data_IF_558090439493
#
_entry.id   IF_558090439493
#
_cell.length_a   1.000
_cell.length_b   1.000
_cell.length_c   1.000
_cell.angle_alpha   90.00
_cell.angle_beta   90.00
_cell.angle_gamma   90.00
#
_symmetry.space_group_name_H-M   'P 1'
#
loop_
_entity.id
_entity.type
_entity.pdbx_description
1 polymer ?
#
# COMPACT_ATOMS: atom_id res chain seq x y z
N UNK A 1 -2.46 -43.82 -32.73
CA UNK A 1 -3.28 -43.27 -31.82
C UNK A 1 -4.69 -42.49 -32.13
N UNK A 2 -5.69 -42.70 -31.66
CA UNK A 2 -6.97 -42.01 -32.05
C UNK A 2 -7.15 -41.11 -31.04
N UNK A 3 -7.14 -40.02 -31.22
CA UNK A 3 -7.37 -38.78 -30.32
C UNK A 3 -8.75 -38.63 -30.56
N UNK A 4 -9.65 -39.03 -30.12
CA UNK A 4 -11.54 -38.76 -30.29
C UNK A 4 -11.84 -37.39 -30.03
N UNK A 5 -11.39 -36.50 -30.49
CA UNK A 5 -11.70 -35.45 -29.86
C UNK A 5 -13.25 -35.32 -29.54
N UNK A 6 -13.01 -34.26 -28.59
CA UNK A 6 -14.66 -34.03 -28.13
C UNK A 6 -15.68 -32.91 -28.96
N UNK A 7 -16.63 -33.89 -29.47
CA UNK A 7 -17.54 -33.08 -30.61
C UNK A 7 -18.10 -31.81 -30.41
N UNK A 8 -18.30 -30.70 -31.21
CA UNK A 8 -18.73 -29.72 -30.96
C UNK A 8 -19.76 -29.24 -30.20
N UNK A 9 -20.78 -29.79 -29.66
CA UNK A 9 -21.95 -30.47 -28.88
C UNK A 9 -21.58 -30.57 -27.64
N UNK A 10 -20.41 -31.58 -27.04
CA UNK A 10 -19.97 -31.80 -26.08
C UNK A 10 -19.36 -30.50 -25.58
N UNK A 11 -18.33 -30.00 -26.07
CA UNK A 11 -17.64 -28.65 -25.65
C UNK A 11 -18.62 -27.45 -25.29
N UNK A 12 -19.23 -27.12 -26.03
CA UNK A 12 -20.40 -26.48 -25.86
C UNK A 12 -21.25 -26.30 -24.44
N UNK A 13 -21.44 -27.38 -24.27
CA UNK A 13 -21.70 -28.09 -22.89
C UNK A 13 -21.03 -27.93 -21.82
N UNK A 14 -19.96 -27.97 -21.90
CA UNK A 14 -18.82 -27.57 -20.72
C UNK A 14 -18.62 -26.71 -20.41
N UNK A 15 -18.40 -25.30 -21.91
CA UNK A 15 -18.45 -24.19 -21.35
C UNK A 15 -19.24 -23.61 -20.69
N UNK A 16 -21.00 -23.88 -21.37
CA UNK A 16 -21.54 -23.39 -20.61
C UNK A 16 -21.54 -23.90 -18.72
N UNK A 17 -20.92 -24.90 -18.89
CA UNK A 17 -21.27 -25.01 -17.32
C UNK A 17 -20.30 -24.43 -16.61
N UNK A 18 -19.51 -23.76 -17.15
CA UNK A 18 -17.60 -23.40 -16.68
C UNK A 18 -18.62 -22.41 -15.87
N UNK A 19 -19.47 -21.45 -17.60
CA UNK A 19 -19.69 -19.93 -17.28
C UNK A 19 -20.45 -19.77 -16.42
N UNK A 20 -21.19 -20.64 -16.05
CA UNK A 20 -22.68 -20.26 -14.55
C UNK A 20 -21.77 -20.68 -13.57
N UNK A 21 -20.73 -21.61 -13.50
CA UNK A 21 -19.95 -21.78 -12.32
C UNK A 21 -19.04 -20.70 -11.88
N UNK A 22 -18.50 -19.53 -13.08
CA UNK A 22 -17.89 -18.80 -12.63
C UNK A 22 -18.67 -17.24 -12.01
N UNK A 23 -19.85 -16.96 -12.50
CA UNK A 23 -21.00 -16.52 -12.20
C UNK A 23 -21.29 -16.53 -10.90
N UNK A 24 -21.58 -17.80 -9.97
CA UNK A 24 -21.61 -18.23 -8.97
C UNK A 24 -20.61 -17.41 -8.06
N UNK A 25 -19.36 -18.21 -8.39
CA UNK A 25 -17.95 -17.80 -7.59
C UNK A 25 -17.81 -16.35 -7.54
N UNK A 26 -18.11 -15.31 -8.37
CA UNK A 26 -18.26 -13.85 -8.38
C UNK A 26 -18.98 -13.18 -7.12
N UNK A 27 -20.54 -14.13 -7.58
CA UNK A 27 -21.56 -13.49 -6.77
C UNK A 27 -21.11 -13.71 -5.19
N UNK A 28 -20.53 -14.45 -4.65
CA UNK A 28 -20.12 -14.54 -3.40
C UNK A 28 -18.55 -14.23 -3.48
N UNK A 29 -17.86 -14.20 -4.11
CA UNK A 29 -16.78 -12.87 -4.24
C UNK A 29 -16.77 -11.58 -3.79
N UNK A 30 -18.34 -10.87 -3.93
CA UNK A 30 -18.30 -9.42 -3.46
C UNK A 30 -18.53 -9.45 -2.18
N UNK A 31 -18.87 -10.56 -1.70
CA UNK A 31 -19.29 -10.27 -0.12
C UNK A 31 -17.78 -10.87 0.73
N UNK A 32 -16.86 -10.88 0.43
CA UNK A 32 -15.76 -11.02 0.99
C UNK A 32 -15.41 -9.15 1.08
N UNK A 33 -15.50 -8.65 2.88
CA UNK A 33 -15.34 -7.28 3.44
C UNK A 33 -13.62 -7.35 3.53
N UNK A 34 -12.97 -6.37 2.75
CA UNK A 34 -11.58 -6.14 3.09
C UNK A 34 -12.21 -5.41 4.09
N UNK A 35 -11.64 -5.56 5.48
CA UNK A 35 -11.67 -4.91 6.67
C UNK A 35 -11.12 -3.23 6.38
N UNK A 36 -12.42 -2.82 5.67
CA UNK A 36 -12.28 -0.80 5.90
C UNK A 36 -13.24 -0.26 7.23
N UNK A 37 -13.03 -0.35 8.55
CA UNK A 37 -13.85 -0.37 9.57
C UNK A 37 -14.75 1.32 9.19
N UNK A 38 -15.87 1.64 8.45
CA UNK A 38 -16.83 2.48 8.66
C UNK A 38 -18.19 2.59 9.31
N UNK A 39 -18.62 2.95 10.13
CA UNK A 39 -19.46 3.66 11.08
C UNK A 39 -20.32 4.33 10.66
N UNK A 40 -21.27 4.13 9.82
CA UNK A 40 -22.57 5.29 9.24
C UNK A 40 -23.41 6.38 9.64
N UNK A 41 -23.36 7.43 8.64
CA UNK A 41 -24.80 8.47 9.11
C UNK A 41 -24.63 9.15 7.68
N UNK A 42 -25.99 8.82 6.77
CA UNK A 42 -26.66 9.95 6.45
C UNK A 42 -26.42 11.48 5.35
N UNK A 43 -26.85 10.82 4.33
CA UNK A 43 -27.02 12.57 3.38
C UNK A 43 -25.61 12.05 2.23
N UNK A 44 -26.18 12.19 0.66
CA UNK A 44 -25.62 12.00 -0.39
C UNK A 44 -25.47 13.54 -0.80
N UNK A 45 -24.26 13.74 -0.34
CA UNK A 45 -23.23 14.47 -0.88
C UNK A 45 -22.37 13.52 -1.40
N UNK A 46 -21.64 13.55 -3.21
CA UNK A 46 -20.02 13.31 -2.33
C UNK A 46 -19.40 14.28 -1.52
N UNK A 47 -18.96 13.89 -0.53
CA UNK A 47 -18.10 13.73 0.13
C UNK A 47 -17.01 13.22 -0.08
N UNK A 48 -15.97 13.60 -0.95
CA UNK A 48 -14.52 13.28 -1.50
C UNK A 48 -13.80 13.14 -0.20
N UNK A 49 -13.33 12.27 0.44
CA UNK A 49 -12.43 12.17 1.34
C UNK A 49 -11.59 13.30 1.29
N UNK A 50 -11.54 14.44 2.49
CA UNK A 50 -10.45 15.12 2.51
C UNK A 50 -9.40 14.79 2.63
N UNK A 51 -7.93 14.23 1.83
CA UNK A 51 -6.60 13.45 1.68
C UNK A 51 -5.84 14.57 3.04
N UNK A 52 -5.44 14.21 3.98
CA UNK A 52 -5.24 14.84 5.12
C UNK A 52 -3.56 14.63 5.35
N UNK A 53 -2.99 15.42 6.17
CA UNK A 53 -1.04 14.90 6.15
C UNK A 53 -0.64 13.26 6.57
N UNK A 54 -1.84 12.83 7.62
CA UNK A 54 -1.78 11.76 8.59
C UNK A 54 -2.01 10.33 7.06
N UNK A 55 -2.57 11.43 6.15
CA UNK A 55 -2.67 10.08 5.45
C UNK A 55 -1.48 9.82 4.15
N UNK A 56 -0.56 11.28 4.25
CA UNK A 56 0.49 10.79 3.36
C UNK A 56 1.73 10.00 4.38
N UNK A 57 1.84 10.75 5.74
CA UNK A 57 2.67 9.99 6.67
C UNK A 57 1.98 8.13 6.25
N UNK A 58 1.13 8.21 6.38
CA UNK A 58 0.59 6.58 6.14
C UNK A 58 1.39 5.92 4.69
N UNK A 59 1.00 6.85 3.73
CA UNK A 59 1.59 6.08 2.12
C UNK A 59 2.80 6.35 2.68
N UNK A 60 3.71 6.96 2.87
CA UNK A 60 5.33 6.87 3.09
C UNK A 60 5.77 5.59 4.23
N UNK A 61 4.90 5.08 5.18
CA UNK A 61 5.50 4.10 5.70
C UNK A 61 4.78 3.26 5.14
N UNK A 62 3.68 2.99 4.44
CA UNK A 62 3.20 1.73 3.87
C UNK A 62 4.19 1.54 2.51
N UNK A 63 4.81 2.51 1.89
CA UNK A 63 5.93 2.04 1.29
C UNK A 63 6.80 1.66 1.39
N UNK A 64 7.62 2.10 2.85
CA UNK A 64 8.86 1.43 3.75
C UNK A 64 7.90 -0.06 3.94
N UNK A 65 7.14 -0.42 4.40
CA UNK A 65 6.47 -1.79 4.63
C UNK A 65 6.95 -2.53 3.69
N UNK A 66 6.44 -1.99 2.36
CA UNK A 66 6.67 -2.80 1.04
C UNK A 66 8.43 -3.67 1.05
N UNK A 67 9.04 -2.58 0.87
CA UNK A 67 10.23 -2.33 1.01
C UNK A 67 11.07 -2.81 1.48
N UNK A 68 11.02 -3.00 2.98
CA UNK A 68 11.37 -4.04 4.21
C UNK A 68 10.90 -5.22 3.15
N UNK A 69 9.67 -5.43 3.07
CA UNK A 69 9.39 -6.81 3.02
C UNK A 69 10.16 -7.64 1.66
N UNK A 70 9.97 -7.03 0.79
CA UNK A 70 10.96 -7.10 -0.26
C UNK A 70 12.46 -7.80 -0.58
N UNK A 71 13.00 -6.72 0.60
CA UNK A 71 14.58 -6.88 0.34
C UNK A 71 14.88 -7.63 1.27
N UNK A 72 14.07 -7.61 2.83
CA UNK A 72 14.49 -8.18 3.91
C UNK A 72 13.74 -9.32 4.70
N UNK A 73 14.09 -10.40 3.81
CA UNK A 73 13.08 -11.73 4.39
C UNK A 73 14.08 -12.23 5.89
N UNK A 74 13.80 -12.18 7.19
CA UNK A 74 14.61 -12.62 8.56
C UNK A 74 14.04 -11.87 9.54
N UNK A 75 14.08 -12.84 11.01
CA UNK A 75 14.20 -12.26 12.08
C UNK A 75 15.24 -11.51 12.36
N UNK A 76 15.81 -9.93 12.94
CA UNK A 76 17.24 -9.46 13.43
C UNK A 76 17.33 -10.04 15.01
N UNK A 77 18.09 -10.48 15.62
CA UNK A 77 17.87 -11.04 16.72
C UNK A 77 18.44 -9.53 17.97
N UNK A 78 18.90 -8.76 17.21
CA UNK A 78 19.19 -7.12 17.69
C UNK A 78 18.13 -6.07 17.30
N UNK A 79 17.68 -5.64 18.12
CA UNK A 79 16.87 -4.05 18.00
C UNK A 79 17.99 -3.54 16.71
N UNK A 80 17.82 -3.68 15.48
CA UNK A 80 18.84 -2.54 14.71
C UNK A 80 17.71 -1.35 14.17
N UNK A 81 17.83 -0.08 14.10
CA UNK A 81 17.21 0.71 13.90
C UNK A 81 17.59 1.24 12.29
N UNK A 82 16.95 1.22 11.13
CA UNK A 82 17.30 1.32 10.27
C UNK A 82 15.95 2.65 9.39
N UNK A 83 17.05 3.38 8.27
CA UNK A 83 16.38 4.75 7.58
C UNK A 83 16.11 5.06 6.49
N UNK A 84 14.62 4.47 6.15
CA UNK A 84 14.53 4.83 4.31
C UNK A 84 14.47 5.95 4.19
N UNK A 85 14.94 6.86 3.01
CA UNK A 85 14.70 7.89 2.62
C UNK A 85 13.33 7.87 1.67
N UNK A 86 12.69 8.67 1.61
CA UNK A 86 11.33 9.53 0.77
C UNK A 86 11.49 8.84 -0.48
N UNK A 87 13.35 10.05 -1.24
CA UNK A 87 13.62 9.34 -2.48
C UNK A 87 14.29 8.42 -2.73
N UNK A 88 14.78 7.27 -1.86
CA UNK A 88 14.79 5.93 -2.24
C UNK A 88 13.98 5.11 -2.53
N UNK A 89 12.62 5.57 -1.55
CA UNK A 89 11.61 4.84 -2.01
C UNK A 89 10.85 5.10 -3.49
N UNK A 90 10.94 6.28 -3.56
CA UNK A 90 10.65 7.05 -4.95
C UNK A 90 11.52 6.22 -6.10
N UNK A 91 12.49 6.33 -6.32
CA UNK A 91 13.66 5.94 -6.87
C UNK A 91 13.55 4.38 -7.08
N UNK A 92 13.21 3.37 -6.31
CA UNK A 92 13.29 2.21 -6.18
C UNK A 92 11.59 1.63 -6.92
N UNK A 93 10.59 2.92 -6.69
CA UNK A 93 9.08 2.54 -7.49
C UNK A 93 8.54 2.10 -6.37
N UNK A 94 8.50 2.08 -5.12
CA UNK A 94 7.97 1.96 -3.84
C UNK A 94 6.30 3.11 -3.50
N UNK A 95 7.06 3.92 -4.36
CA UNK A 95 6.03 5.14 -3.85
C UNK A 95 5.67 6.37 -5.08
N UNK A 96 4.90 7.03 -5.03
CA UNK A 96 5.00 8.17 -6.02
C UNK A 96 5.48 9.44 -5.50
N UNK A 97 4.87 10.51 -6.23
CA UNK A 97 5.25 11.59 -6.01
C UNK A 97 4.43 12.38 -4.82
N UNK A 98 4.91 12.36 -3.40
CA UNK A 98 3.67 13.54 -2.60
C UNK A 98 3.83 14.90 -2.37
N UNK A 99 2.57 15.52 -3.00
CA UNK A 99 2.58 16.80 -3.09
C UNK A 99 1.70 17.28 -1.63
N UNK A 100 2.18 17.99 -1.27
CA UNK A 100 1.90 19.19 0.08
C UNK A 100 0.04 19.25 -0.50
N UNK A 101 -0.57 19.22 0.47
CA UNK A 101 -1.77 19.63 0.30
C UNK A 101 -2.62 20.77 0.28
N UNK A 102 -1.64 21.81 0.38
CA UNK A 102 -2.13 23.02 0.30
C UNK A 102 -1.41 23.74 -0.75
N UNK A 103 -0.30 23.08 -0.77
CA UNK A 103 0.33 23.56 -2.22
C UNK A 103 1.01 22.60 -3.58
N UNK A 104 0.03 22.02 -4.45
CA UNK A 104 0.62 21.28 -5.23
C UNK A 104 2.04 21.35 -5.52
N UNK A 105 2.16 22.34 -6.11
CA UNK A 105 3.78 22.62 -6.88
C UNK A 105 4.75 22.02 -5.72
N UNK A 106 4.09 22.13 -4.71
CA UNK A 106 5.60 22.00 -3.47
C UNK A 106 5.23 20.21 -3.29
N UNK A 107 6.60 19.74 -3.82
CA UNK A 107 6.90 17.92 -3.79
C UNK A 107 7.49 18.25 -1.71
N UNK A 108 6.95 16.88 -1.42
CA UNK A 108 7.19 16.53 0.21
C UNK A 108 8.34 15.77 0.15
N UNK A 109 9.51 15.88 1.42
CA UNK A 109 10.34 15.27 1.37
C UNK A 109 10.08 14.37 3.19
N UNK A 110 11.04 13.32 3.01
CA UNK A 110 10.78 12.77 4.19
C UNK A 110 11.59 11.35 4.72
N UNK A 111 11.37 11.03 5.26
CA UNK A 111 11.95 9.77 5.64
C UNK A 111 11.23 8.40 7.16
N UNK A 112 11.34 7.05 6.85
CA UNK A 112 10.46 6.22 7.71
C UNK A 112 11.86 5.47 8.60
N UNK A 113 12.16 6.16 9.85
CA UNK A 113 12.60 5.06 10.81
C UNK A 113 11.98 3.28 11.04
N UNK A 114 12.64 2.38 10.95
CA UNK A 114 12.02 1.28 11.87
C UNK A 114 12.99 0.07 12.24
N UNK A 115 12.46 0.03 13.39
CA UNK A 115 12.99 -0.45 14.24
C UNK A 115 12.62 -2.57 14.45
N UNK A 116 13.24 -3.20 14.07
CA UNK A 116 13.14 -4.56 14.20
C UNK A 116 13.61 -5.41 15.46
N UNK A 117 12.60 -5.61 16.21
CA UNK A 117 13.20 -6.10 17.68
C UNK A 117 12.24 -7.37 18.06
N UNK A 118 12.66 -8.60 18.40
CA UNK A 118 12.12 -9.83 18.67
C UNK A 118 11.24 -10.21 17.33
N UNK A 119 11.21 -10.29 16.28
CA UNK A 119 10.25 -10.29 14.94
C UNK A 119 9.27 -9.32 14.79
N UNK A 120 9.20 -8.07 15.63
CA UNK A 120 8.00 -7.08 15.27
C UNK A 120 8.64 -6.13 14.76
N UNK A 121 8.35 -5.66 14.17
CA UNK A 121 8.61 -4.25 12.97
C UNK A 121 7.79 -3.39 13.38
N UNK A 122 8.03 -2.20 13.63
CA UNK A 122 7.57 -0.50 14.00
C UNK A 122 8.10 0.27 13.17
N UNK A 123 7.27 0.71 12.45
CA UNK A 123 7.42 2.28 11.24
C UNK A 123 7.26 3.33 11.55
N UNK A 124 8.18 4.24 11.77
CA UNK A 124 7.67 5.57 12.26
C UNK A 124 7.95 6.53 10.96
N UNK A 125 6.96 6.92 10.11
CA UNK A 125 7.09 7.88 9.45
C UNK A 125 7.28 9.47 9.39
N UNK A 126 8.03 10.06 8.66
CA UNK A 126 8.45 11.74 8.82
C UNK A 126 8.44 11.88 7.51
N UNK A 127 7.91 13.36 7.53
CA UNK A 127 7.11 13.79 6.10
C UNK A 127 7.58 15.49 6.45
N UNK A 128 7.82 15.93 5.88
CA UNK A 128 7.88 17.66 5.51
C UNK A 128 7.69 18.64 4.12
N UNK A 129 6.79 18.93 3.98
CA UNK A 129 6.11 19.13 3.05
C UNK A 129 5.93 20.90 3.06
N UNK A 130 6.81 21.45 2.68
CA UNK A 130 7.10 23.20 2.27
C UNK A 130 7.26 23.41 3.77
N UNK A 131 6.62 24.70 3.67
CA UNK A 131 6.22 25.11 5.17
C UNK A 131 5.19 25.14 5.55
N UNK A 132 4.17 23.93 5.28
CA UNK A 132 2.80 24.02 4.87
C UNK A 132 3.16 22.40 6.32
N UNK A 133 3.66 21.98 6.68
CA UNK A 133 3.44 20.49 7.67
C UNK A 133 5.02 20.21 7.83
N UNK A 134 5.19 19.66 9.04
CA UNK A 134 6.41 19.16 9.38
C UNK A 134 5.79 18.16 10.47
N UNK A 135 5.99 17.09 10.53
CA UNK A 135 5.78 15.70 11.43
C UNK A 135 6.50 16.07 12.78
N UNK A 136 5.91 15.75 13.40
CA UNK A 136 7.04 15.72 15.19
C UNK A 136 8.13 14.93 15.24
N UNK A 137 9.67 15.93 15.69
CA UNK A 137 10.54 14.46 16.01
C UNK A 137 11.28 14.47 14.54
N UNK A 138 10.94 15.12 13.49
CA UNK A 138 11.50 15.59 11.90
C UNK A 138 12.77 15.70 11.99
N UNK A 139 14.25 14.95 11.57
CA UNK A 139 15.32 15.38 11.76
C UNK A 139 15.45 15.62 10.28
N UNK A 140 15.95 16.48 9.20
CA UNK A 140 16.65 16.94 8.27
C UNK A 140 18.28 15.93 8.28
N UNK A 141 18.99 15.68 9.05
CA UNK A 141 20.02 14.97 9.10
C UNK A 141 19.79 13.35 8.60
N UNK A 142 18.58 12.83 8.76
CA UNK A 142 18.12 11.26 8.41
C UNK A 142 17.63 11.14 7.36
N UNK A 143 17.51 12.30 6.21
CA UNK A 143 17.52 12.32 4.95
C UNK A 143 18.79 11.51 4.49
N UNK A 144 19.52 11.24 4.83
CA UNK A 144 21.18 10.89 4.10
C UNK A 144 21.30 9.43 4.49
N UNK A 145 20.75 8.48 3.40
CA UNK A 145 21.32 6.89 3.25
C UNK A 145 22.80 7.07 3.67
N UNK A 146 22.95 6.38 4.86
CA UNK A 146 24.24 6.07 5.39
C UNK A 146 24.87 4.71 4.73
#
# INVERSE_FOLDING_TARGET
>A
MNEKGFGLKEFIIVIAVIFVSMLIIMSLFRSMPSNTDTNPQSNQEEEREKVTYKDLEQELKLAAERYQNDNYSGSIENPEVWTLSYSMLKENGYLDEIKDIKNKDTECTGYVEFVQDGGVITYTPYLKCGSNYETEGYDAKNKIPK
#
